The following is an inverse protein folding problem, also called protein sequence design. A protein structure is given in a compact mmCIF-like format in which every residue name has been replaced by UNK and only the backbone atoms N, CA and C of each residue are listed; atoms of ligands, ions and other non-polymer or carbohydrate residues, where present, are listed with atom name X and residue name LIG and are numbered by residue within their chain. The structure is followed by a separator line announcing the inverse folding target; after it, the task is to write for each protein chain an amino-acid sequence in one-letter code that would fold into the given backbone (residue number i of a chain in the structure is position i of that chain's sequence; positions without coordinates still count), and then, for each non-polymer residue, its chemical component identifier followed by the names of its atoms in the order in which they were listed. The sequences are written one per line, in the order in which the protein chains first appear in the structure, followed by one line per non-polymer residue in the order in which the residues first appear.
data_IF_646263159839
#
_entry.id   IF_646263159839
#
_cell.length_a   1.000
_cell.length_b   1.000
_cell.length_c   1.000
_cell.angle_alpha   90.00
_cell.angle_beta   90.00
_cell.angle_gamma   90.00
#
_symmetry.space_group_name_H-M   'P 1'
#
loop_
_entity.id
_entity.type
_entity.pdbx_description
1 polymer ?
#
# COMPACT_ATOMS: atom_id res chain seq x y z
N UNK A 1 -49.47 -36.73 19.07
CA UNK A 1 -49.22 -35.81 18.23
C UNK A 1 -48.35 -34.80 17.81
N UNK A 2 -46.76 -35.13 18.70
CA UNK A 2 -46.13 -34.17 18.71
C UNK A 2 -44.78 -34.62 17.90
N UNK A 3 -44.99 -34.49 16.46
CA UNK A 3 -44.13 -34.64 15.47
C UNK A 3 -43.85 -33.98 13.99
N UNK A 4 -45.35 -33.47 14.16
CA UNK A 4 -45.48 -32.07 13.07
C UNK A 4 -44.55 -31.09 13.12
N UNK A 5 -44.46 -30.24 14.66
CA UNK A 5 -43.88 -29.24 14.85
C UNK A 5 -42.41 -29.03 14.41
N UNK A 6 -41.67 -30.47 14.38
CA UNK A 6 -40.72 -30.41 14.40
C UNK A 6 -40.14 -30.10 12.70
N UNK A 7 -40.28 -31.28 11.89
CA UNK A 7 -40.75 -30.98 10.84
C UNK A 7 -41.19 -29.63 10.28
N UNK A 8 -41.58 -28.67 10.43
CA UNK A 8 -42.15 -27.88 9.94
C UNK A 8 -41.28 -26.67 10.72
N UNK A 9 -40.29 -26.86 11.73
CA UNK A 9 -39.21 -25.52 12.20
C UNK A 9 -38.16 -26.06 11.24
N UNK A 10 -38.12 -27.27 10.39
CA UNK A 10 -36.72 -27.71 9.94
C UNK A 10 -36.62 -27.19 8.64
N UNK A 11 -38.03 -27.00 7.98
CA UNK A 11 -38.38 -26.77 6.60
C UNK A 11 -38.48 -25.22 6.78
N UNK A 12 -39.04 -24.47 7.93
CA UNK A 12 -38.77 -23.26 7.85
C UNK A 12 -37.38 -22.61 8.18
N UNK A 13 -36.56 -23.55 8.95
CA UNK A 13 -35.12 -23.08 9.16
C UNK A 13 -34.11 -22.97 7.83
N UNK A 14 -34.67 -24.47 6.78
CA UNK A 14 -33.92 -24.61 5.73
C UNK A 14 -34.20 -23.24 4.43
N UNK A 15 -35.58 -23.55 4.61
CA UNK A 15 -35.76 -21.96 3.42
C UNK A 15 -35.46 -20.55 4.01
N UNK A 16 -35.17 -20.36 4.82
CA UNK A 16 -34.60 -19.17 6.16
C UNK A 16 -33.08 -19.30 5.51
N UNK A 17 -32.30 -20.25 5.99
CA UNK A 17 -30.74 -20.22 5.52
C UNK A 17 -30.73 -20.45 3.69
N UNK A 18 -31.91 -21.10 2.99
CA UNK A 18 -31.47 -20.82 1.32
C UNK A 18 -31.79 -19.51 0.93
N UNK A 19 -33.22 -18.55 1.40
CA UNK A 19 -33.01 -17.07 1.08
C UNK A 19 -32.60 -16.35 1.82
N UNK A 20 -31.79 -16.30 2.79
CA UNK A 20 -29.83 -15.64 3.03
C UNK A 20 -29.25 -15.99 2.12
N UNK A 21 -28.76 -17.54 1.44
CA UNK A 21 -27.99 -17.61 0.70
C UNK A 21 -28.08 -16.93 -0.41
N UNK A 22 -29.17 -17.03 -1.06
CA UNK A 22 -29.83 -16.38 -2.45
C UNK A 22 -29.42 -15.17 -2.26
N UNK A 23 -29.94 -14.22 -0.97
CA UNK A 23 -29.49 -12.70 -0.88
C UNK A 23 -28.24 -12.21 -0.86
N UNK A 24 -27.63 -13.41 -0.86
CA UNK A 24 -26.46 -12.68 -0.61
C UNK A 24 -25.71 -13.27 -1.65
N UNK A 25 -26.00 -14.07 -2.37
CA UNK A 25 -25.69 -14.26 -3.70
C UNK A 25 -26.11 -13.44 -4.77
N UNK A 26 -27.08 -12.66 -4.82
CA UNK A 26 -27.45 -11.17 -5.57
C UNK A 26 -27.02 -10.20 -4.95
N UNK A 27 -26.13 -10.02 -3.69
CA UNK A 27 -25.46 -8.77 -3.42
C UNK A 27 -23.95 -9.01 -4.36
N UNK A 28 -23.44 -10.65 -4.10
CA UNK A 28 -22.08 -10.43 -4.61
C UNK A 28 -22.47 -10.12 -6.37
N UNK A 29 -23.27 -10.82 -6.56
CA UNK A 29 -23.27 -10.63 -8.32
C UNK A 29 -23.11 -9.17 -8.38
N UNK A 30 -24.41 -8.78 -7.95
CA UNK A 30 -24.39 -6.82 -7.98
C UNK A 30 -22.62 -6.38 -7.86
N UNK A 31 -22.39 -6.49 -6.99
CA UNK A 31 -20.62 -6.21 -6.23
C UNK A 31 -19.71 -6.64 -7.91
N UNK A 32 -20.11 -7.65 -8.30
CA UNK A 32 -19.30 -7.97 -9.28
C UNK A 32 -19.52 -7.35 -11.12
N UNK A 33 -20.93 -7.05 -10.54
CA UNK A 33 -21.10 -6.26 -11.71
C UNK A 33 -20.61 -4.71 -12.18
N UNK A 34 -20.88 -4.21 -10.69
CA UNK A 34 -20.20 -3.05 -10.80
C UNK A 34 -18.33 -3.32 -11.02
N UNK A 35 -18.21 -4.08 -10.38
CA UNK A 35 -16.46 -4.14 -10.51
C UNK A 35 -16.57 -4.53 -11.84
N UNK A 36 -17.44 -4.88 -13.04
CA UNK A 36 -16.88 -5.28 -13.84
C UNK A 36 -16.77 -3.98 -15.15
N UNK A 37 -17.78 -3.11 -14.71
CA UNK A 37 -18.33 -1.71 -15.08
C UNK A 37 -17.01 -0.65 -15.16
N UNK A 38 -16.42 -1.01 -14.01
CA UNK A 38 -14.95 -0.41 -13.22
C UNK A 38 -13.69 -0.45 -13.88
N UNK A 39 -13.69 -2.32 -14.22
CA UNK A 39 -12.83 -2.79 -14.51
C UNK A 39 -12.60 -2.08 -16.73
N UNK A 40 -13.44 -1.93 -17.03
CA UNK A 40 -13.08 -1.28 -18.64
C UNK A 40 -12.47 -0.20 -18.73
N UNK A 41 -12.58 0.51 -17.61
CA UNK A 41 -11.85 1.65 -16.93
C UNK A 41 -10.23 1.86 -17.27
N UNK A 42 -9.02 1.78 -17.63
CA UNK A 42 -7.63 1.85 -17.58
C UNK A 42 -7.72 2.59 -16.07
N UNK A 43 -7.58 2.34 -15.16
CA UNK A 43 -7.67 2.58 -14.17
C UNK A 43 -6.44 3.14 -13.62
N UNK A 44 -5.42 3.88 -14.17
CA UNK A 44 -4.06 4.48 -14.39
C UNK A 44 -4.53 6.51 -14.85
N UNK A 45 -5.60 6.22 -15.48
CA UNK A 45 -5.78 7.55 -15.59
C UNK A 45 -7.87 7.56 -15.80
N UNK A 46 -7.80 7.67 -14.43
CA UNK A 46 -9.90 7.76 -14.08
C UNK A 46 -9.64 9.35 -14.24
N UNK A 47 -10.82 10.13 -15.51
CA UNK A 47 -11.36 11.37 -14.79
C UNK A 47 -12.75 10.95 -13.76
N UNK A 48 -12.96 11.61 -12.66
CA UNK A 48 -13.43 12.12 -12.27
C UNK A 48 -15.20 12.14 -12.57
N UNK A 49 -15.43 13.01 -13.92
CA UNK A 49 -16.53 13.03 -14.70
C UNK A 49 -17.41 12.00 -15.03
N UNK A 50 -16.21 10.89 -15.91
CA UNK A 50 -16.54 9.89 -16.73
C UNK A 50 -16.59 8.96 -15.65
N UNK A 51 -16.35 9.03 -14.47
CA UNK A 51 -16.69 7.70 -13.05
C UNK A 51 -17.60 7.93 -12.80
N UNK A 52 -18.53 9.39 -12.65
CA UNK A 52 -19.68 10.34 -11.95
C UNK A 52 -20.59 9.79 -12.72
N UNK A 53 -20.47 9.82 -14.35
CA UNK A 53 -21.84 9.42 -15.28
C UNK A 53 -21.75 7.55 -15.45
N UNK A 54 -21.13 6.94 -15.10
CA UNK A 54 -20.87 5.73 -15.05
C UNK A 54 -21.58 4.93 -13.69
N UNK A 55 -20.97 5.55 -12.76
CA UNK A 55 -22.09 5.17 -11.14
C UNK A 55 -23.35 5.65 -11.64
N UNK A 56 -23.81 6.80 -12.18
CA UNK A 56 -25.25 7.32 -12.21
C UNK A 56 -26.08 5.86 -13.59
N UNK A 57 -24.95 5.47 -14.26
CA UNK A 57 -25.46 4.69 -15.17
C UNK A 57 -25.97 3.32 -14.51
N UNK A 58 -25.32 2.87 -13.06
CA UNK A 58 -25.20 1.55 -12.65
C UNK A 58 -26.72 0.74 -12.86
N UNK A 59 -27.59 1.71 -12.15
CA UNK A 59 -28.89 0.92 -11.97
C UNK A 59 -30.16 0.94 -13.29
N UNK A 60 -29.57 1.55 -14.38
CA UNK A 60 -30.17 1.48 -15.66
C UNK A 60 -30.05 -0.08 -16.17
N UNK A 61 -29.10 -1.25 -16.03
CA UNK A 61 -28.97 -2.66 -16.77
C UNK A 61 -29.29 -3.37 -15.13
N UNK A 62 -30.02 -3.05 -14.05
CA UNK A 62 -30.43 -3.81 -13.30
C UNK A 62 -31.21 -5.37 -13.74
N UNK A 63 -32.50 -5.17 -14.61
CA UNK A 63 -33.29 -6.20 -14.85
C UNK A 63 -32.26 -7.56 -15.26
N UNK A 64 -31.56 -7.35 -15.91
CA UNK A 64 -30.09 -8.67 -16.42
C UNK A 64 -29.48 -9.43 -15.12
N UNK A 65 -29.46 -9.16 -14.05
CA UNK A 65 -29.08 -9.41 -12.42
C UNK A 65 -30.17 -10.36 -12.03
N UNK A 66 -30.32 -11.65 -12.92
CA UNK A 66 -31.01 -12.59 -12.11
C UNK A 66 -30.62 -13.52 -11.19
N UNK A 67 -30.81 -14.06 -10.06
CA UNK A 67 -29.81 -14.51 -9.39
C UNK A 67 -30.60 -16.27 -9.36
N UNK A 68 -30.33 -17.07 -10.31
CA UNK A 68 -30.89 -18.37 -9.94
C UNK A 68 -30.21 -19.91 -9.64
N UNK A 69 -30.36 -20.75 -8.99
CA UNK A 69 -29.97 -21.64 -8.54
C UNK A 69 -30.28 -22.83 -9.58
N UNK A 70 -29.39 -23.73 -9.64
CA UNK A 70 -29.82 -25.17 -10.03
C UNK A 70 -30.84 -25.90 -10.09
N UNK A 71 -31.67 -25.50 -8.38
CA UNK A 71 -32.54 -26.03 -7.81
C UNK A 71 -34.07 -25.07 -8.27
N UNK A 72 -34.93 -25.60 -9.29
CA UNK A 72 -35.88 -25.13 -9.64
C UNK A 72 -36.40 -23.88 -9.49
N UNK A 73 -37.86 -23.83 -10.56
CA UNK A 73 -38.57 -22.29 -10.92
C UNK A 73 -39.46 -22.03 -9.69
N UNK A 74 -38.98 -22.76 -8.50
CA UNK A 74 -39.92 -21.56 -7.10
C UNK A 74 -39.36 -21.16 -6.43
N UNK A 75 -37.44 -20.90 -6.63
CA UNK A 75 -36.73 -19.94 -6.17
C UNK A 75 -36.27 -18.90 -6.79
N UNK A 76 -36.31 -17.66 -6.40
CA UNK A 76 -36.47 -16.36 -7.09
C UNK A 76 -35.58 -15.41 -5.84
N UNK A 77 -34.33 -15.36 -5.93
CA UNK A 77 -33.77 -13.98 -5.93
C UNK A 77 -33.12 -13.13 -6.67
N UNK A 78 -33.15 -12.25 -6.27
CA UNK A 78 -33.31 -10.36 -7.47
C UNK A 78 -32.39 -9.73 -6.62
N UNK A 79 -31.59 -8.89 -7.84
CA UNK A 79 -30.86 -7.17 -6.82
C UNK A 79 -32.36 -6.38 -7.19
N UNK A 80 -32.37 -6.03 -5.97
CA UNK A 80 -33.92 -4.87 -5.87
C UNK A 80 -33.15 -3.45 -6.23
N UNK A 81 -31.64 -3.05 -6.09
CA UNK A 81 -31.12 -1.65 -5.88
C UNK A 81 -29.48 -1.72 -6.20
N UNK A 82 -29.55 -0.77 -7.32
CA UNK A 82 -27.74 -0.33 -7.10
C UNK A 82 -28.04 1.19 -7.68
N UNK A 83 -27.67 1.94 -6.26
CA UNK A 83 -27.77 3.53 -6.21
C UNK A 83 -26.63 3.97 -5.97
N UNK A 84 -26.14 5.24 -6.63
CA UNK A 84 -25.12 5.60 -6.08
C UNK A 84 -25.79 6.97 -5.53
N UNK A 85 -25.41 7.18 -3.68
CA UNK A 85 -25.96 7.82 -3.85
C UNK A 85 -25.41 9.66 -3.28
N UNK A 86 -24.10 9.59 -2.93
CA UNK A 86 -23.22 10.76 -3.11
C UNK A 86 -22.04 10.62 -2.79
N UNK A 87 -21.20 11.56 -3.26
CA UNK A 87 -19.52 11.82 -4.26
C UNK A 87 -18.92 12.63 -2.57
N UNK A 88 -18.18 12.35 -1.95
CA UNK A 88 -17.73 13.15 -0.41
C UNK A 88 -16.41 13.65 -0.94
N UNK A 89 -16.42 14.48 -1.26
CA UNK A 89 -14.36 15.09 -1.47
C UNK A 89 -13.87 15.66 -0.08
N UNK A 90 -12.88 15.02 0.01
CA UNK A 90 -12.05 15.47 1.00
C UNK A 90 -10.45 16.23 0.46
N UNK A 91 -9.62 16.28 1.30
CA UNK A 91 -8.36 17.17 0.97
C UNK A 91 -7.38 16.35 0.72
N UNK A 92 -7.32 14.88 0.53
CA UNK A 92 -6.50 14.21 -0.49
C UNK A 92 -7.62 12.77 -0.74
N UNK A 93 -8.44 13.03 -0.87
CA UNK A 93 -9.25 11.87 -1.72
C UNK A 93 -10.70 11.70 -2.05
N UNK A 94 -11.15 11.29 -2.83
CA UNK A 94 -12.76 11.24 -3.30
C UNK A 94 -13.36 9.37 -3.19
N UNK A 95 -14.54 9.90 -2.28
CA UNK A 95 -15.08 8.70 -1.84
C UNK A 95 -16.53 8.61 -2.43
N UNK A 96 -16.79 7.34 -2.98
CA UNK A 96 -17.94 7.28 -3.98
C UNK A 96 -19.24 6.45 -3.24
N UNK A 97 -20.31 6.53 -2.80
CA UNK A 97 -21.22 5.61 -1.82
C UNK A 97 -22.22 4.91 -2.76
N UNK A 98 -22.50 3.79 -2.67
CA UNK A 98 -23.57 3.14 -3.52
C UNK A 98 -24.13 1.82 -2.72
N UNK A 99 -25.40 2.05 -2.43
CA UNK A 99 -26.07 0.70 -1.76
C UNK A 99 -26.50 0.16 -3.00
N UNK A 100 -26.51 -1.18 -2.17
CA UNK A 100 -26.83 -2.53 -2.86
C UNK A 100 -28.38 -3.24 -2.16
N UNK A 101 -29.01 -3.54 -2.67
CA UNK A 101 -30.27 -4.12 -2.24
C UNK A 101 -30.71 -5.18 -3.02
N UNK A 102 -30.87 -6.20 -2.25
CA UNK A 102 -31.20 -7.47 -2.73
C UNK A 102 -31.79 -8.53 -2.16
N UNK A 103 -33.18 -9.39 -3.00
CA UNK A 103 -34.18 -10.03 -2.20
C UNK A 103 -34.52 -11.51 -2.97
N UNK A 104 -34.46 -12.94 -1.80
CA UNK A 104 -34.77 -13.63 -2.30
C UNK A 104 -36.17 -14.28 -1.40
N UNK A 105 -36.74 -15.12 -1.91
CA UNK A 105 -37.87 -15.69 -1.61
C UNK A 105 -37.82 -17.59 -1.84
N UNK A 106 -38.18 -17.81 -0.71
CA UNK A 106 -38.02 -19.80 -0.75
C UNK A 106 -39.31 -20.18 0.15
N UNK A 107 -40.36 -20.64 -0.52
CA UNK A 107 -41.47 -21.21 -0.11
C UNK A 107 -41.96 -20.20 1.09
N UNK A 108 -42.24 -19.00 0.60
CA UNK A 108 -43.04 -18.11 1.28
C UNK A 108 -42.15 -17.59 2.28
N UNK A 109 -40.58 -17.56 2.37
CA UNK A 109 -39.86 -16.79 3.25
C UNK A 109 -39.26 -15.78 2.96
N UNK A 110 -39.69 -14.96 2.86
CA UNK A 110 -38.84 -13.65 1.84
C UNK A 110 -37.41 -13.04 2.88
N UNK A 111 -36.64 -12.81 2.15
CA UNK A 111 -35.24 -12.01 3.00
C UNK A 111 -34.95 -11.29 1.81
N UNK A 112 -34.33 -9.64 2.82
CA UNK A 112 -34.13 -8.52 2.22
C UNK A 112 -32.58 -8.34 2.58
N UNK A 113 -31.44 -7.71 2.41
CA UNK A 113 -30.23 -7.76 2.20
C UNK A 113 -29.86 -6.47 1.64
N UNK A 114 -29.38 -5.56 2.51
CA UNK A 114 -28.68 -4.08 2.08
C UNK A 114 -26.90 -4.51 2.22
N UNK A 115 -26.44 -3.40 1.35
CA UNK A 115 -24.56 -3.39 1.21
C UNK A 115 -24.54 -2.05 0.80
N UNK A 116 -23.73 -1.58 1.42
CA UNK A 116 -22.92 -0.40 1.16
C UNK A 116 -21.70 -0.85 0.52
N UNK A 117 -21.45 -0.24 -0.59
CA UNK A 117 -20.05 -0.37 -1.44
C UNK A 117 -19.81 1.29 -1.53
N UNK A 118 -18.32 1.35 -0.87
CA UNK A 118 -17.64 2.70 -0.99
C UNK A 118 -16.32 2.55 -2.34
N UNK A 119 -16.51 3.08 -3.21
CA UNK A 119 -15.16 3.58 -3.67
C UNK A 119 -14.33 4.21 -3.18
N UNK A 120 -13.20 4.23 -3.27
CA UNK A 120 -12.47 5.59 -2.81
C UNK A 120 -11.36 5.41 -3.61
N UNK A 121 -10.36 7.05 -3.39
CA UNK A 121 -9.60 7.02 -4.59
C UNK A 121 -8.21 7.12 -3.42
N UNK A 122 -8.46 7.34 -2.01
CA UNK A 122 -7.56 6.90 -1.17
C UNK A 122 -7.18 5.21 -1.41
N UNK A 123 -6.00 4.89 -1.59
CA UNK A 123 -5.17 3.77 -1.94
C UNK A 123 -5.49 3.29 -0.18
N UNK A 124 -6.00 1.84 -0.57
CA UNK A 124 -6.53 0.97 1.33
C UNK A 124 -4.93 0.49 1.40
N UNK A 125 -4.02 0.50 0.66
CA UNK A 125 -2.58 0.45 1.70
C UNK A 125 -2.30 1.53 2.42
N UNK A 126 -2.41 2.48 2.14
CA UNK A 126 -2.26 3.80 2.95
C UNK A 126 -2.79 3.80 4.32
N UNK A 127 -3.63 2.94 4.56
CA UNK A 127 -4.74 2.93 5.77
C UNK A 127 -3.77 1.99 6.44
N UNK A 128 -2.83 1.11 6.04
CA UNK A 128 -2.20 0.23 7.07
C UNK A 128 -0.49 0.95 7.43
N UNK A 129 -0.09 0.95 8.75
CA UNK A 129 1.28 1.14 9.08
C UNK A 129 2.06 -0.07 8.03
N UNK A 130 1.92 -1.15 8.08
CA UNK A 130 3.14 -1.60 7.84
C UNK A 130 1.88 -3.45 7.25
N UNK A 131 2.18 -3.86 5.84
CA UNK A 131 1.53 -4.92 5.63
C UNK A 131 2.16 -6.08 4.20
N UNK A 132 1.66 -6.97 4.24
CA UNK A 132 2.20 -7.92 2.44
C UNK A 132 0.96 -8.08 2.36
N UNK A 133 0.74 -8.65 0.54
CA UNK A 133 -0.38 -9.37 0.18
C UNK A 133 0.18 -11.00 0.38
N UNK A 134 0.92 -10.97 0.16
CA UNK A 134 1.59 -12.40 0.43
C UNK A 134 1.75 -12.96 2.29
N UNK A 135 3.24 -13.46 2.61
CA UNK A 135 3.03 -13.48 4.17
C UNK A 135 3.85 -12.41 4.30
N UNK A 136 3.47 -11.61 5.48
CA UNK A 136 3.96 -10.94 6.40
C UNK A 136 4.55 -11.61 7.50
N UNK A 137 5.79 -11.08 7.64
CA UNK A 137 6.81 -12.29 8.70
C UNK A 137 6.89 -10.82 10.00
N UNK A 138 6.89 -10.93 10.70
CA UNK A 138 7.27 -9.93 12.02
C UNK A 138 7.68 -11.11 12.91
N UNK A 139 9.79 -10.52 12.72
CA UNK A 139 10.38 -11.23 13.81
C UNK A 139 11.17 -10.46 14.96
N UNK A 140 10.73 -10.57 15.97
CA UNK A 140 11.11 -10.52 17.58
C UNK A 140 10.12 -9.42 17.66
N UNK A 141 11.08 -8.12 18.52
CA UNK A 141 9.52 -6.85 19.37
C UNK A 141 9.79 -5.67 18.54
N UNK A 142 9.27 -5.48 17.02
CA UNK A 142 9.02 -4.44 16.50
C UNK A 142 7.71 -3.67 17.12
N UNK A 143 7.93 -2.36 17.48
CA UNK A 143 6.55 -2.18 17.94
C UNK A 143 5.56 -1.22 16.26
N UNK A 144 4.69 -1.48 16.04
CA UNK A 144 3.66 -1.46 14.93
C UNK A 144 2.63 -0.39 14.97
N UNK A 145 2.48 0.83 14.83
CA UNK A 145 1.85 1.96 15.32
C UNK A 145 0.85 2.26 14.02
N UNK A 146 -0.17 1.36 14.34
CA UNK A 146 -1.18 1.42 13.30
C UNK A 146 -1.60 0.42 12.67
N UNK A 147 -3.03 0.13 11.96
CA UNK A 147 -2.99 -1.20 11.37
C UNK A 147 -2.15 -1.87 10.27
N UNK A 148 -1.94 -3.25 10.59
CA UNK A 148 -1.60 -3.88 9.78
C UNK A 148 -2.46 -5.23 8.80
N UNK A 149 -1.73 -5.43 7.60
CA UNK A 149 -2.60 -6.72 7.15
C UNK A 149 -1.14 -7.93 6.10
N UNK A 150 -1.79 -8.65 6.58
CA UNK A 150 -1.57 -9.98 5.51
C UNK A 150 -2.10 -10.53 4.72
N UNK A 151 -1.96 -10.43 3.47
CA UNK A 151 -2.78 -11.14 2.54
C UNK A 151 -2.81 -12.61 2.46
N UNK A 152 -1.59 -13.38 2.64
CA UNK A 152 -1.49 -15.12 2.88
C UNK A 152 -1.62 -15.53 3.88
N UNK A 153 -0.22 -15.18 4.70
CA UNK A 153 0.04 -15.76 5.90
C UNK A 153 0.66 -14.29 6.86
N UNK A 154 0.17 -14.37 8.23
CA UNK A 154 0.97 -12.96 9.31
C UNK A 154 1.71 -14.32 10.19
N UNK A 155 2.89 -14.31 9.91
CA UNK A 155 4.15 -15.32 10.63
C UNK A 155 4.67 -14.67 11.85
N UNK A 156 4.38 -14.98 12.90
CA UNK A 156 5.06 -14.04 13.70
C UNK A 156 6.01 -15.12 14.93
N UNK A 157 7.22 -14.28 15.26
CA UNK A 157 8.21 -14.82 15.93
C UNK A 157 8.81 -14.48 17.00
N UNK A 158 9.25 -14.65 18.53
CA UNK A 158 9.34 -13.86 19.56
C UNK A 158 11.03 -13.63 19.06
N UNK A 159 11.75 -14.23 18.36
CA UNK A 159 12.82 -14.35 17.48
C UNK A 159 13.51 -13.66 17.03
N UNK A 160 14.02 -12.37 16.80
CA UNK A 160 14.52 -11.68 15.98
C UNK A 160 15.76 -12.09 15.02
N UNK A 161 15.32 -11.90 14.20
CA UNK A 161 16.21 -12.15 12.57
C UNK A 161 16.87 -10.77 11.82
N UNK A 162 17.37 -10.08 12.45
CA UNK A 162 18.18 -9.14 12.12
C UNK A 162 19.38 -9.19 11.39
N UNK A 163 19.83 -8.70 10.51
CA UNK A 163 21.32 -8.65 9.38
C UNK A 163 21.32 -7.34 9.56
N UNK A 164 22.47 -6.57 9.76
CA UNK A 164 23.11 -5.86 9.56
C UNK A 164 24.38 -5.77 8.80
N UNK A 165 24.43 -5.12 7.45
CA UNK A 165 25.89 -5.54 6.76
C UNK A 165 26.63 -6.90 6.58
N UNK A 166 25.54 -7.55 6.19
CA UNK A 166 25.29 -9.08 6.00
C UNK A 166 25.87 -9.97 6.85
N UNK A 167 26.13 -9.44 8.45
CA UNK A 167 26.35 -9.80 9.62
C UNK A 167 24.91 -10.10 10.50
N UNK A 168 24.50 -11.34 10.76
CA UNK A 168 23.71 -11.66 11.60
C UNK A 168 24.07 -11.38 12.63
N UNK A 169 22.88 -11.06 13.60
CA UNK A 169 22.78 -10.45 14.99
C UNK A 169 22.82 -11.55 15.67
N UNK A 170 23.22 -11.84 16.55
CA UNK A 170 22.73 -13.36 17.68
C UNK A 170 22.14 -12.63 18.66
N UNK A 171 20.82 -12.75 18.76
CA UNK A 171 19.87 -12.18 20.19
C UNK A 171 19.49 -13.35 20.84
N UNK A 172 19.74 -13.42 21.94
CA UNK A 172 19.39 -13.79 23.42
C UNK A 172 18.25 -13.33 23.70
N UNK A 173 17.22 -11.95 22.97
CA UNK A 173 15.86 -11.61 23.73
C UNK A 173 14.96 -12.23 22.71
N UNK A 174 13.98 -12.71 23.78
CA UNK A 174 13.05 -13.27 22.90
C UNK A 174 11.69 -12.44 23.16
N UNK A 175 11.44 -11.56 22.37
CA UNK A 175 9.85 -10.51 22.82
C UNK A 175 8.78 -10.82 21.35
N UNK A 176 7.63 -10.82 21.29
CA UNK A 176 6.59 -10.84 20.55
C UNK A 176 6.60 -9.43 20.07
N UNK A 177 6.50 -9.39 18.76
CA UNK A 177 6.03 -8.05 18.34
C UNK A 177 4.68 -7.39 19.39
N UNK A 178 4.37 -5.63 18.84
CA UNK A 178 3.66 -5.25 19.18
C UNK A 178 2.86 -4.48 18.24
N UNK A 179 1.40 -4.70 18.10
CA UNK A 179 0.17 -3.74 17.21
C UNK A 179 0.01 -3.03 18.15
N UNK A 180 -0.56 -1.47 18.04
CA UNK A 180 -0.59 -0.27 19.00
C UNK A 180 -1.83 0.74 17.83
N UNK A 181 -2.87 1.45 18.32
CA UNK A 181 -2.86 2.37 17.90
C UNK A 181 -1.68 3.35 17.64
N UNK A 182 -2.06 4.13 16.63
CA UNK A 182 -1.17 5.63 16.11
C UNK A 182 -1.40 6.49 17.08
N UNK A 183 -1.00 7.69 17.11
CA UNK A 183 -0.81 8.57 17.92
C UNK A 183 -1.92 9.54 17.23
N UNK A 184 -2.84 9.74 16.56
CA UNK A 184 -3.88 10.48 15.67
C UNK A 184 -4.98 9.72 16.48
N UNK A 185 -5.11 8.12 17.18
CA UNK A 185 -6.26 7.61 17.04
C UNK A 185 -6.85 6.98 15.63
N UNK A 186 -6.60 7.49 14.18
CA UNK A 186 -7.24 7.17 13.16
C UNK A 186 -6.64 5.95 12.69
N UNK A 187 -6.27 5.29 13.12
CA UNK A 187 -5.52 3.66 12.94
C UNK A 187 -5.57 2.98 14.42
N UNK A 188 -6.35 2.12 14.58
CA UNK A 188 -7.06 1.22 15.89
C UNK A 188 -6.09 0.46 16.07
N UNK A 189 -4.86 0.04 15.80
CA UNK A 189 -3.94 -1.15 15.95
C UNK A 189 -4.68 -2.53 15.26
N UNK A 190 -5.30 -2.81 13.99
CA UNK A 190 -5.91 -4.08 13.87
C UNK A 190 -5.12 -4.19 12.79
N UNK A 191 -5.53 -6.04 13.05
CA UNK A 191 -4.89 -7.01 12.27
C UNK A 191 -5.84 -7.38 11.15
N UNK A 192 -5.08 -7.29 10.04
CA UNK A 192 -5.95 -7.75 8.70
C UNK A 192 -5.85 -8.96 8.27
N UNK A 193 -6.59 -10.18 7.69
CA UNK A 193 -5.88 -11.31 7.45
C UNK A 193 -6.87 -11.93 6.42
N UNK A 194 -6.62 -13.45 5.88
CA UNK A 194 -7.75 -13.88 5.35
C UNK A 194 -8.31 -14.61 5.81
N UNK A 195 -7.80 -15.38 7.18
CA UNK A 195 -8.58 -16.09 7.96
C UNK A 195 -7.68 -16.09 9.13
N UNK A 196 -8.35 -16.44 10.01
CA UNK A 196 -7.47 -16.81 11.57
C UNK A 196 -6.95 -17.20 11.67
N UNK A 197 -6.79 -19.02 11.07
CA UNK A 197 -5.68 -19.57 11.15
C UNK A 197 -4.73 -19.40 10.03
N UNK A 198 -5.07 -17.88 9.03
CA UNK A 198 -3.10 -18.23 8.32
C UNK A 198 -2.15 -17.13 9.25
N UNK A 199 -2.88 -16.70 10.59
CA UNK A 199 -2.32 -16.55 11.47
C UNK A 199 -0.96 -17.45 12.52
N UNK A 200 -0.05 -16.97 12.14
CA UNK A 200 0.85 -18.73 12.56
C UNK A 200 2.11 -17.76 13.50
N UNK A 201 2.22 -18.46 14.64
CA UNK A 201 3.32 -18.13 15.80
C UNK A 201 4.58 -19.22 15.49
N UNK A 202 5.91 -18.90 16.35
CA UNK A 202 6.64 -19.73 16.89
C UNK A 202 7.32 -19.07 17.88
N UNK A 203 7.32 -19.60 18.90
CA UNK A 203 7.79 -19.73 20.91
C UNK A 203 9.06 -20.15 20.59
N UNK A 204 10.34 -19.47 20.74
CA UNK A 204 11.45 -20.05 20.83
C UNK A 204 12.18 -20.23 19.95
N UNK A 205 13.66 -21.07 20.11
CA UNK A 205 14.57 -21.42 18.98
C UNK A 205 14.74 -22.63 18.26
N UNK A 206 13.09 -23.33 18.30
CA UNK A 206 13.10 -24.34 17.02
C UNK A 206 12.96 -23.55 15.74
N UNK A 207 14.01 -23.46 15.57
CA UNK A 207 14.65 -22.99 13.92
C UNK A 207 13.85 -23.36 13.04
N UNK A 208 12.93 -22.19 12.66
CA UNK A 208 12.12 -21.80 11.37
C UNK A 208 13.35 -21.98 10.29
N UNK A 209 13.66 -23.05 9.69
CA UNK A 209 14.66 -23.06 8.07
C UNK A 209 14.07 -22.40 7.46
N UNK A 210 14.45 -21.18 6.62
CA UNK A 210 13.75 -20.33 5.54
C UNK A 210 13.33 -21.25 4.81
N UNK A 211 12.12 -21.15 4.31
CA UNK A 211 11.18 -21.90 3.58
C UNK A 211 10.64 -23.32 4.30
N UNK A 212 10.90 -23.87 5.28
CA UNK A 212 10.09 -24.75 5.79
C UNK A 212 9.17 -24.14 7.04
N UNK A 213 8.01 -24.74 6.67
CA UNK A 213 6.90 -24.14 7.44
C UNK A 213 6.56 -25.22 8.99
N UNK A 214 7.96 -25.90 9.48
CA UNK A 214 8.37 -26.59 10.25
C UNK A 214 8.33 -26.03 11.52
N UNK A 215 7.62 -26.70 12.89
CA UNK A 215 7.39 -25.64 14.04
C UNK A 215 6.61 -24.51 14.09
N UNK A 216 5.74 -23.90 13.47
CA UNK A 216 4.55 -22.86 13.40
C UNK A 216 3.65 -23.28 14.03
N UNK A 217 3.15 -23.21 14.88
CA UNK A 217 1.25 -23.20 15.15
C UNK A 217 0.33 -22.26 14.62
N UNK A 218 -0.37 -23.03 14.28
CA UNK A 218 -1.70 -22.10 13.69
C UNK A 218 -2.87 -21.60 14.46
N UNK A 219 -3.02 -20.35 14.45
CA UNK A 219 -3.78 -19.64 15.65
C UNK A 219 -5.59 -20.17 14.83
N UNK A 220 -5.89 -20.77 15.70
CA UNK A 220 -7.36 -20.93 15.30
C UNK A 220 -8.82 -20.97 15.95
N UNK A 221 -9.35 -20.79 15.62
CA UNK A 221 -11.07 -20.27 16.47
C UNK A 221 -11.37 -21.35 17.21
N UNK A 222 -11.13 -22.64 17.19
CA UNK A 222 -11.67 -23.48 18.25
C UNK A 222 -10.65 -24.22 18.94
N UNK A 223 -9.50 -23.21 19.69
CA UNK A 223 -8.61 -22.83 20.38
C UNK A 223 -9.18 -22.56 21.83
N UNK A 224 -9.21 -23.63 22.58
CA UNK A 224 -9.57 -22.71 23.93
C UNK A 224 -8.60 -21.36 24.54
N UNK A 225 -7.44 -21.20 24.15
CA UNK A 225 -6.55 -20.07 24.36
C UNK A 225 -6.41 -19.08 23.33
N UNK A 226 -7.10 -19.12 22.32
CA UNK A 226 -7.04 -18.22 20.83
C UNK A 226 -6.84 -16.54 21.69
N UNK A 227 -7.97 -16.31 22.90
CA UNK A 227 -7.68 -15.24 23.23
C UNK A 227 -6.15 -14.60 23.84
N UNK A 228 -5.60 -15.66 25.00
CA UNK A 228 -4.74 -15.82 25.46
C UNK A 228 -3.57 -15.99 24.58
N UNK A 229 -3.43 -16.85 23.29
CA UNK A 229 -2.25 -16.77 22.53
C UNK A 229 -2.23 -14.78 21.64
N UNK A 230 -3.38 -15.10 21.14
CA UNK A 230 -3.52 -13.40 20.54
C UNK A 230 -2.79 -12.24 21.43
N UNK A 231 -3.10 -12.12 22.48
CA UNK A 231 -2.70 -10.91 23.47
C UNK A 231 -1.40 -10.99 23.92
N UNK A 232 -0.92 -12.53 23.69
CA UNK A 232 0.68 -12.69 23.94
C UNK A 232 1.79 -12.85 22.69
N UNK A 233 0.99 -12.78 21.40
CA UNK A 233 1.97 -12.98 19.93
C UNK A 233 2.02 -11.71 19.70
N UNK A 234 0.91 -10.90 19.43
CA UNK A 234 0.86 -9.07 18.80
C UNK A 234 0.29 -7.98 19.90
N UNK A 235 0.12 -8.46 21.16
CA UNK A 235 -0.65 -7.76 22.07
C UNK A 235 -1.90 -6.95 22.18
N UNK A 236 -2.43 -7.64 21.35
CA UNK A 236 -4.06 -7.11 20.57
C UNK A 236 -5.58 -8.00 21.39
N UNK A 237 -6.24 -7.76 21.43
CA UNK A 237 -7.50 -8.07 21.51
C UNK A 237 -8.58 -8.84 20.46
N UNK A 238 -9.23 -10.03 20.74
CA UNK A 238 -9.52 -10.57 19.42
C UNK A 238 -10.07 -9.76 18.63
N UNK A 239 -10.68 -8.73 19.07
CA UNK A 239 -11.49 -7.40 18.54
C UNK A 239 -11.29 -6.90 17.31
N UNK A 240 -9.53 -6.78 16.97
CA UNK A 240 -8.83 -5.80 16.62
C UNK A 240 -8.21 -6.90 15.26
N UNK A 241 -8.95 -8.42 15.40
CA UNK A 241 -8.28 -9.19 14.36
C UNK A 241 -9.31 -8.81 12.76
N UNK A 242 -9.44 -8.77 12.24
CA UNK A 242 -10.38 -7.93 10.90
C UNK A 242 -10.05 -9.29 9.86
N UNK A 243 -11.41 -10.12 9.24
CA UNK A 243 -11.31 -11.02 8.50
C UNK A 243 -11.22 -10.39 7.06
N UNK A 244 -10.39 -10.45 6.25
CA UNK A 244 -10.83 -9.51 4.66
C UNK A 244 -10.57 -10.57 3.82
N UNK A 245 -10.76 -10.85 2.63
CA UNK A 245 -10.49 -11.31 1.41
C UNK A 245 -9.12 -10.56 0.60
N UNK A 246 -8.61 -12.21 -0.27
CA UNK A 246 -7.42 -11.46 -0.30
C UNK A 246 -7.17 -10.64 -1.38
N UNK A 247 -8.08 -10.28 -2.71
CA UNK A 247 -8.72 -9.48 -3.48
C UNK A 247 -8.77 -8.17 -3.34
N UNK A 248 -8.84 -7.70 -1.69
CA UNK A 248 -9.44 -6.51 -1.04
C UNK A 248 -7.90 -5.83 -0.57
N UNK A 249 -6.80 -6.85 -0.57
CA UNK A 249 -5.34 -6.06 -0.70
C UNK A 249 -4.76 -5.78 -1.74
N UNK A 250 -4.56 -4.14 -2.24
CA UNK A 250 -4.11 -3.97 -3.26
C UNK A 250 -2.93 -2.93 -3.52
N UNK A 251 -2.16 -3.52 -4.24
CA UNK A 251 -0.88 -3.07 -4.37
C UNK A 251 -0.96 -2.24 -5.07
N UNK A 252 0.46 -1.03 -4.61
CA UNK A 252 1.06 -0.92 -5.75
C UNK A 252 1.94 -1.62 -6.46
N UNK A 253 2.12 -1.29 -7.59
CA UNK A 253 3.60 -2.32 -8.14
C UNK A 253 4.11 -1.58 -8.53
N UNK A 254 4.90 -1.15 -7.06
CA UNK A 254 6.17 -0.71 -6.69
C UNK A 254 7.01 -0.43 -7.66
N UNK A 255 7.15 -1.23 -8.80
CA UNK A 255 8.07 -1.15 -10.07
C UNK A 255 7.85 -0.73 -11.15
N UNK A 256 6.71 -0.39 -11.42
CA UNK A 256 5.62 0.41 -12.39
C UNK A 256 5.49 2.12 -11.89
N UNK A 257 5.06 1.97 -10.35
CA UNK A 257 5.11 3.92 -10.22
C UNK A 257 6.21 3.84 -9.77
N UNK A 258 7.49 3.28 -9.70
CA UNK A 258 8.75 3.81 -9.89
C UNK A 258 9.36 4.25 -11.09
N UNK A 259 9.31 3.17 -11.87
CA UNK A 259 9.30 3.43 -13.66
C UNK A 259 8.34 4.76 -14.36
N UNK A 260 7.15 4.95 -14.06
CA UNK A 260 6.22 6.30 -14.12
C UNK A 260 6.70 7.31 -13.20
N UNK A 261 7.44 7.53 -12.19
CA UNK A 261 8.04 8.42 -11.81
C UNK A 261 9.88 9.15 -12.11
N UNK A 262 10.40 7.76 -12.51
CA UNK A 262 11.50 8.04 -13.06
C UNK A 262 11.07 8.55 -14.51
N UNK A 263 10.27 8.19 -15.78
CA UNK A 263 9.90 8.82 -16.70
C UNK A 263 9.41 10.19 -16.47
N UNK A 264 8.54 10.33 -15.54
CA UNK A 264 8.17 11.59 -15.22
C UNK A 264 9.27 12.63 -15.25
N UNK A 265 10.17 12.19 -14.40
CA UNK A 265 11.39 13.06 -13.58
C UNK A 265 12.50 13.33 -15.36
N UNK A 266 12.42 12.54 -15.64
CA UNK A 266 13.11 12.21 -16.84
C UNK A 266 12.70 13.12 -17.92
N UNK A 267 11.45 13.23 -18.31
CA UNK A 267 10.79 14.07 -19.58
C UNK A 267 10.42 16.11 -18.89
N UNK A 268 10.39 15.83 -17.21
CA UNK A 268 9.91 17.52 -16.88
C UNK A 268 10.39 18.33 -17.55
N UNK A 269 11.54 18.09 -17.91
CA UNK A 269 12.34 19.71 -18.70
C UNK A 269 12.34 19.61 -20.26
N UNK A 270 11.59 18.21 -20.73
CA UNK A 270 11.57 18.47 -22.12
C UNK A 270 10.22 18.51 -22.70
N UNK A 271 10.74 20.10 -23.99
CA UNK A 271 9.42 20.76 -24.01
C UNK A 271 8.78 19.77 -25.48
N UNK A 272 8.85 18.35 -25.00
CA UNK A 272 8.64 17.04 -26.01
C UNK A 272 7.35 16.40 -24.97
N UNK A 273 6.94 16.68 -23.96
CA UNK A 273 5.86 15.63 -22.77
C UNK A 273 4.87 15.81 -23.54
N UNK A 274 4.54 14.64 -24.16
CA UNK A 274 3.69 14.15 -25.00
C UNK A 274 3.24 12.77 -24.32
N UNK A 275 2.49 12.12 -23.82
CA UNK A 275 2.13 10.93 -23.89
C UNK A 275 2.95 9.53 -24.59
N UNK A 276 2.86 9.99 -25.49
CA UNK A 276 3.68 8.94 -26.82
C UNK A 276 5.21 8.79 -26.30
N UNK A 277 5.81 10.06 -25.87
CA UNK A 277 7.36 10.00 -25.06
C UNK A 277 7.56 9.29 -23.94
N UNK A 278 6.53 9.93 -23.25
CA UNK A 278 6.43 9.00 -21.84
C UNK A 278 6.01 7.63 -22.21
N UNK A 279 5.45 7.32 -22.80
CA UNK A 279 4.67 5.88 -22.91
C UNK A 279 6.45 5.27 -23.62
N UNK A 280 6.75 5.68 -24.70
CA UNK A 280 8.24 4.78 -24.60
C UNK A 280 9.14 5.11 -23.87
N UNK A 281 9.66 6.21 -23.40
CA UNK A 281 10.25 5.82 -22.06
C UNK A 281 10.19 5.01 -20.79
N UNK A 282 8.99 5.03 -20.71
CA UNK A 282 8.17 3.69 -19.51
C UNK A 282 8.53 2.36 -20.18
N UNK A 283 8.30 2.41 -21.69
CA UNK A 283 8.71 1.00 -21.52
C UNK A 283 10.14 0.09 -21.66
N UNK A 284 11.16 1.53 -22.08
CA UNK A 284 12.48 1.20 -21.80
C UNK A 284 13.18 0.82 -20.87
N UNK A 285 12.94 1.83 -20.15
CA UNK A 285 12.84 1.74 -18.37
C UNK A 285 12.69 0.10 -17.83
N UNK A 286 11.33 -0.15 -18.15
CA UNK A 286 10.91 -1.32 -17.65
C UNK A 286 11.88 -2.89 -18.28
N UNK A 287 11.97 -2.09 -19.46
CA UNK A 287 12.93 -3.70 -20.23
C UNK A 287 14.64 -3.60 -19.27
N UNK A 288 14.79 -2.26 -19.39
CA UNK A 288 16.15 -2.56 -18.46
C UNK A 288 16.16 -2.40 -17.57
N UNK A 289 15.06 -2.90 -16.11
CA UNK A 289 14.98 -2.78 -15.44
C UNK A 289 14.47 -4.75 -14.44
N UNK A 290 13.83 -5.10 -16.27
CA UNK A 290 13.50 -6.74 -16.47
C UNK A 290 15.65 -7.31 -16.24
N UNK A 291 16.47 -6.30 -16.94
CA UNK A 291 17.46 -7.16 -17.66
C UNK A 291 18.35 -6.93 -15.69
N UNK A 292 17.94 -6.04 -14.93
CA UNK A 292 18.23 -6.55 -13.62
C UNK A 292 18.90 -4.47 -13.17
N UNK A 293 19.32 -4.39 -12.23
CA UNK A 293 19.15 -3.13 -11.20
C UNK A 293 20.55 -2.65 -12.14
N UNK A 294 21.78 -3.66 -12.06
CA UNK A 294 23.02 -3.25 -12.84
C UNK A 294 22.42 -2.57 -14.25
N UNK A 295 21.42 -2.78 -15.32
CA UNK A 295 21.11 -2.73 -16.44
C UNK A 295 20.80 -1.45 -16.45
N UNK A 296 20.10 -1.04 -15.65
CA UNK A 296 19.19 0.12 -15.13
C UNK A 296 19.96 1.18 -14.86
N UNK A 297 21.14 0.82 -13.89
CA UNK A 297 22.19 1.95 -13.52
C UNK A 297 22.68 2.38 -14.54
N UNK A 298 23.32 1.42 -15.81
CA UNK A 298 24.23 1.48 -16.73
C UNK A 298 23.59 2.46 -17.75
N UNK A 299 22.18 2.16 -17.55
CA UNK A 299 21.62 3.07 -18.69
C UNK A 299 21.48 4.54 -18.57
N UNK A 300 20.95 4.48 -16.65
CA UNK A 300 20.83 5.75 -16.31
C UNK A 300 22.09 6.52 -16.43
N UNK A 301 23.21 5.78 -16.32
CA UNK A 301 24.53 6.87 -16.29
C UNK A 301 24.74 6.77 -17.89
N UNK A 302 24.67 6.51 -18.64
CA UNK A 302 24.86 6.84 -20.12
C UNK A 302 23.70 7.53 -20.51
N UNK A 303 22.60 7.73 -20.01
CA UNK A 303 21.65 8.95 -20.38
C UNK A 303 21.66 10.39 -20.62
N UNK A 304 21.82 11.06 -21.87
CA UNK A 304 21.77 12.23 -21.67
C UNK A 304 20.43 13.03 -20.82
N UNK A 305 19.80 12.24 -21.02
CA UNK A 305 18.13 12.98 -20.20
C UNK A 305 18.66 13.06 -18.41
N UNK A 306 20.22 12.84 -17.89
CA UNK A 306 20.07 12.99 -16.40
C UNK A 306 21.93 13.75 -16.61
N UNK A 307 21.79 14.34 -15.09
CA UNK A 307 23.43 15.23 -15.33
C UNK A 307 24.01 14.43 -14.52
N UNK A 308 24.89 14.04 -14.49
CA UNK A 308 26.28 13.30 -13.43
C UNK A 308 26.97 13.97 -12.41
N UNK A 309 27.07 14.05 -11.33
CA UNK A 309 27.58 14.71 -9.89
C UNK A 309 28.31 13.54 -9.82
N UNK A 310 29.36 13.66 -9.79
CA UNK A 310 31.20 13.06 -9.55
C UNK A 310 31.05 12.79 -7.75
N UNK A 311 30.14 13.72 -6.86
CA UNK A 311 30.24 13.19 -5.48
C UNK A 311 29.59 14.85 -5.12
N UNK A 312 29.27 14.68 -3.64
CA UNK A 312 29.23 15.66 -3.04
C UNK A 312 30.30 16.57 -2.52
N UNK A 313 30.39 18.67 -3.09
CA UNK A 313 31.74 19.09 -2.69
C UNK A 313 31.80 18.81 -0.98
N UNK A 314 32.99 18.88 -0.72
CA UNK A 314 33.13 18.58 0.94
C UNK A 314 33.53 19.91 1.82
N UNK A 315 32.86 19.69 2.99
CA UNK A 315 33.69 21.07 3.90
C UNK A 315 34.77 20.94 3.97
N UNK A 316 35.55 22.19 3.43
CA UNK A 316 37.01 22.43 4.06
C UNK A 316 37.04 22.85 5.30
N UNK A 317 38.00 21.82 6.04
CA UNK A 317 38.64 21.72 7.24
C UNK A 317 39.46 22.77 7.62
N UNK A 318 39.15 23.63 8.74
CA UNK A 318 40.05 24.82 9.25
C UNK A 318 41.22 23.95 9.89
N UNK A 319 42.32 24.08 9.06
CA UNK A 319 43.82 23.40 9.50
C UNK A 319 44.07 24.13 11.15
N UNK A 320 44.05 23.97 11.63
CA UNK A 320 44.63 23.72 13.36
C UNK A 320 46.48 24.23 13.49
N UNK A 321 46.40 25.74 13.58
CA UNK A 321 48.40 26.10 13.51
C UNK A 321 49.05 24.72 14.73
N UNK A 322 50.20 24.60 14.47
CA UNK A 322 50.90 23.63 15.36
C UNK A 322 51.24 24.61 16.69
N UNK A 323 51.68 24.21 17.45
CA UNK A 323 51.76 24.90 18.96
C UNK A 323 52.62 26.12 18.74
N UNK A 324 53.49 26.27 17.93
CA UNK A 324 54.62 27.24 17.26
C UNK A 324 54.89 27.91 16.30
N UNK A 325 53.62 28.06 15.50
CA UNK A 325 53.22 28.35 14.09
C UNK A 325 53.80 29.81 14.22
N UNK A 326 54.70 30.41 13.43
CA UNK A 326 54.87 31.98 13.13
C UNK A 326 53.83 32.27 12.58
N UNK A 327 53.25 33.80 12.62
CA UNK A 327 52.19 34.95 12.38
C UNK A 327 51.81 34.27 10.90
N UNK A 328 53.17 34.64 10.26
CA UNK A 328 53.26 33.90 8.71
C UNK A 328 52.05 32.82 8.27
N UNK A 329 52.51 31.94 8.78
CA UNK A 329 52.33 30.40 8.72
C UNK A 329 50.61 30.46 8.87
N UNK A 330 50.43 31.14 10.17
CA UNK A 330 48.59 30.99 10.69
C UNK A 330 47.88 32.12 9.46
N UNK A 331 48.95 32.99 8.73
CA UNK A 331 47.68 33.75 8.02
C UNK A 331 47.80 33.20 6.98
N UNK A 332 48.51 32.47 6.38
CA UNK A 332 48.72 31.38 5.22
C UNK A 332 47.66 30.48 5.06
N UNK A 333 47.27 29.76 6.93
CA UNK A 333 46.32 28.50 6.70
C UNK A 333 44.71 29.16 6.64
N UNK A 334 45.03 30.73 7.05
CA UNK A 334 43.42 31.10 6.98
C UNK A 334 43.06 31.72 5.58
N UNK A 335 43.91 32.38 5.15
CA UNK A 335 43.82 32.40 3.67
C UNK A 335 43.27 31.09 2.50
N UNK A 336 44.43 30.25 2.84
CA UNK A 336 44.03 28.87 2.33
C UNK A 336 42.55 28.29 2.33
N UNK A 337 42.00 28.28 3.58
CA UNK A 337 40.60 28.30 4.34
C UNK A 337 39.46 28.97 3.88
N UNK A 338 39.77 30.24 3.92
CA UNK A 338 39.05 31.02 2.58
C UNK A 338 38.93 30.90 1.04
N UNK A 339 39.59 30.40 0.29
CA UNK A 339 39.87 30.28 -1.05
C UNK A 339 39.05 28.70 -0.90
N UNK A 340 39.40 27.65 -0.66
CA UNK A 340 38.50 26.61 -0.56
C UNK A 340 37.08 26.92 0.08
N UNK A 341 36.92 27.83 0.99
CA UNK A 341 35.46 27.76 1.47
C UNK A 341 35.05 28.74 0.30
N UNK A 342 35.09 29.14 -0.16
CA UNK A 342 34.80 30.00 -1.82
C UNK A 342 34.44 28.94 -2.54
N UNK A 343 35.33 28.07 -2.86
CA UNK A 343 35.27 27.15 -4.17
C UNK A 343 34.07 25.65 -3.66
N UNK A 344 34.41 25.99 -2.11
CA UNK A 344 32.79 25.04 -1.35
C UNK A 344 31.62 25.39 -2.10
N UNK A 345 31.43 26.74 -1.59
CA UNK A 345 30.17 28.08 -1.34
C UNK A 345 29.61 27.61 -3.17
N UNK A 346 30.65 28.03 -4.04
CA UNK A 346 30.54 28.53 -5.22
C UNK A 346 29.70 26.98 -5.72
N UNK A 347 30.62 25.57 -5.73
CA UNK A 347 29.96 24.15 -5.89
C UNK A 347 28.76 23.81 -5.49
N UNK A 348 28.47 24.91 -4.12
CA UNK A 348 27.30 24.42 -3.29
C UNK A 348 26.24 25.65 -4.33
N UNK A 349 26.54 26.45 -4.66
CA UNK A 349 25.49 27.40 -5.57
C UNK A 349 25.30 26.65 -6.61
N UNK A 350 26.18 25.80 -7.53
CA UNK A 350 25.51 25.69 -8.65
C UNK A 350 24.82 24.07 -8.07
N UNK A 351 24.70 23.54 -7.35
CA UNK A 351 23.99 22.52 -6.59
C UNK A 351 22.64 23.14 -6.55
N UNK A 352 22.30 24.37 -5.95
CA UNK A 352 21.14 25.11 -5.32
C UNK A 352 20.56 25.63 -7.28
N UNK A 353 21.18 25.56 -8.32
CA UNK A 353 20.49 26.19 -9.11
C UNK A 353 19.98 24.54 -10.24
N UNK A 354 20.26 23.61 -10.37
CA UNK A 354 19.83 22.29 -10.50
C UNK A 354 18.59 22.08 -10.47
N UNK A 355 17.93 22.37 -12.27
CA UNK A 355 16.72 22.27 -12.30
C UNK A 355 16.26 20.90 -13.52
N UNK A 356 17.84 20.16 -13.54
CA UNK A 356 17.87 18.64 -13.91
C UNK A 356 17.93 17.23 -12.96
N UNK A 357 17.16 16.65 -14.01
CA UNK A 357 16.78 14.92 -12.83
C UNK A 357 18.86 14.57 -12.90
N UNK A 358 19.10 14.21 -11.94
CA UNK A 358 20.78 14.39 -11.24
C UNK A 358 20.75 12.63 -10.88
N UNK A 359 21.73 12.05 -11.27
CA UNK A 359 22.34 10.72 -10.75
C UNK A 359 23.52 11.24 -9.66
N UNK A 360 23.57 10.74 -8.37
CA UNK A 360 24.77 11.03 -7.57
C UNK A 360 25.94 9.92 -7.76
N UNK A 361 26.67 10.30 -7.89
CA UNK A 361 27.52 9.22 -8.35
C UNK A 361 28.58 9.13 -7.01
N UNK A 362 28.28 8.69 -5.92
CA UNK A 362 29.11 9.32 -4.44
C UNK A 362 28.30 7.96 -3.36
N UNK A 363 29.09 8.11 -2.16
CA UNK A 363 28.49 7.36 -0.91
C UNK A 363 27.40 8.09 -0.50
N UNK A 364 26.08 6.91 0.20
CA UNK A 364 25.06 7.50 0.32
C UNK A 364 25.25 8.41 1.49
N UNK A 365 26.31 8.05 2.46
CA UNK A 365 26.94 8.79 4.05
C UNK A 365 26.82 10.28 3.37
N UNK A 366 27.76 10.69 2.65
CA UNK A 366 27.56 11.94 1.71
C UNK A 366 26.74 13.17 1.64
N UNK A 367 25.46 12.43 1.63
CA UNK A 367 24.18 12.84 1.04
C UNK A 367 23.69 13.97 2.48
N UNK A 368 24.60 13.79 3.84
CA UNK A 368 24.40 14.85 4.60
C UNK A 368 25.57 16.30 4.26
N UNK A 369 24.99 17.17 3.74
CA UNK A 369 25.65 18.52 3.86
C UNK A 369 25.19 19.36 5.12
N UNK A 370 25.85 19.54 6.18
CA UNK A 370 25.78 20.69 7.23
C UNK A 370 23.95 21.05 7.60
N UNK A 371 23.32 20.19 7.60
CA UNK A 371 22.37 20.40 8.09
C UNK A 371 21.38 21.07 6.86
N UNK A 372 21.88 21.44 5.84
CA UNK A 372 20.45 22.08 4.25
C UNK A 372 19.82 20.58 4.32
N UNK A 373 18.41 20.45 4.78
CA UNK A 373 17.47 19.97 4.18
C UNK A 373 17.55 20.32 3.11
N UNK A 374 17.46 18.87 2.74
CA UNK A 374 17.05 19.26 0.40
C UNK A 374 15.58 20.12 0.66
N UNK A 375 15.45 21.50 -0.19
CA UNK A 375 14.29 22.02 -0.65
C UNK A 375 13.92 20.83 -1.17
N UNK A 376 13.03 20.08 -0.91
CA UNK A 376 12.03 19.12 -1.51
C UNK A 376 12.33 19.36 -3.06
N UNK A 377 12.13 18.08 -3.87
CA UNK A 377 11.94 18.11 -5.29
C UNK A 377 11.15 18.71 -5.83
N UNK A 378 10.83 19.91 -6.27
CA UNK A 378 9.87 20.95 -6.16
C UNK A 378 9.49 20.70 -7.30
N UNK A 379 7.98 20.11 -7.35
CA UNK A 379 7.09 19.36 -8.75
C UNK A 379 6.98 20.89 -9.07
N UNK A 380 7.66 21.37 -10.48
CA UNK A 380 7.30 22.62 -10.95
C UNK A 380 5.70 22.74 -11.13
N UNK A 381 5.18 23.68 -10.81
CA UNK A 381 3.28 24.05 -11.36
C UNK A 381 2.99 23.42 -12.88
N UNK A 382 3.88 23.49 -13.49
CA UNK A 382 3.28 22.95 -15.22
C UNK A 382 2.63 22.17 -15.07
N UNK A 383 2.61 21.08 -14.16
CA UNK A 383 2.07 20.08 -14.20
C UNK A 383 0.14 20.26 -13.58
N UNK A 384 0.31 21.12 -13.23
CA UNK A 384 -1.35 21.76 -12.60
C UNK A 384 -2.60 22.27 -13.39
N UNK A 385 -2.10 22.66 -13.91
CA UNK A 385 -2.54 23.95 -15.23
C UNK A 385 -3.43 22.79 -16.14
N UNK A 386 -4.24 21.72 -15.46
CA UNK A 386 -5.64 21.81 -16.36
C UNK A 386 -6.74 22.85 -15.62
N UNK A 387 -7.18 23.67 -15.74
CA UNK A 387 -8.31 24.66 -16.38
C UNK A 387 -9.55 24.07 -15.38
N UNK A 388 -9.49 24.75 -14.13
CA UNK A 388 -10.99 25.15 -13.52
C UNK A 388 -11.66 25.50 -14.99
N UNK A 389 -13.11 24.49 -14.98
CA UNK A 389 -14.49 25.19 -15.49
C UNK A 389 -14.83 26.40 -14.85
N UNK A 390 -15.45 27.60 -15.72
CA UNK A 390 -16.03 28.70 -14.61
C UNK A 390 -17.10 28.30 -14.02
N UNK A 391 -17.70 28.04 -12.92
CA UNK A 391 -18.97 28.25 -12.16
C UNK A 391 -18.99 28.93 -11.15
#
# INVERSE_FOLDING_TARGET
MQRLGGAQRTETKESDVQSLHLAQKGLSEAAAYIQSQLEGLQLQDVDPAQLQTILQGLDKHKSSLKVTTELEAAMNGRVENIEYKEKIVGNQSIKYIIHIGASAMVNGVQRKLTQQITLESYPDFLKYAFGSEQTLRLNGAPLLQGNIYAGDKLVVTDTAKYSYGGLKQAENIRLFPTVSANSSATAKGEVHVQSVDSIRYTEGATAVTEGVDDGQFALSEGNRDFTNIQSKILHITPDKVKIKEQKKFVQINVEESFIEKLAQALLAQSPRDSETARKNLRDELRLKNKEGTAALNTWLTGSKMVEHIPGMPVVPVKEQPETYATPERIQELEDRYKVEMKVYEGELEQLGKLDASIVFNGNVRDMLVDGLDYKQINYTPASQNTTNPPG
#
